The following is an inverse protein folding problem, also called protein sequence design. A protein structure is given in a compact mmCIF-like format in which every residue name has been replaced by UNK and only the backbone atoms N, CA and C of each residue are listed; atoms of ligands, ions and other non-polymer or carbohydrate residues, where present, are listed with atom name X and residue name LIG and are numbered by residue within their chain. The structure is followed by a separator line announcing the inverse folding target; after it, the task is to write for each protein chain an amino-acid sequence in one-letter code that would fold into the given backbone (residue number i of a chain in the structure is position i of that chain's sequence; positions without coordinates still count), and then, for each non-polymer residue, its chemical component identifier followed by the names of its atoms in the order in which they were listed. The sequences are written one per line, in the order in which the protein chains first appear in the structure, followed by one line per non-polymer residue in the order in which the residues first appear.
data_IF_008160884090
#
_entry.id   IF_008160884090
#
_cell.length_a   1.000
_cell.length_b   1.000
_cell.length_c   1.000
_cell.angle_alpha   90.00
_cell.angle_beta   90.00
_cell.angle_gamma   90.00
#
_symmetry.space_group_name_H-M   'P 1'
#
loop_
_entity.id
_entity.type
_entity.pdbx_description
1 polymer ?
#
# COMPACT_ATOMS: atom_id res chain seq x y z
N UNK A 1 22.60 38.26 -52.51
CA UNK A 1 22.52 37.29 -51.10
C UNK A 1 22.14 36.36 -51.02
N UNK A 2 22.13 35.11 -51.16
CA UNK A 2 20.97 33.69 -51.28
C UNK A 2 20.00 33.84 -50.49
N UNK A 3 18.66 33.66 -51.28
CA UNK A 3 18.01 33.32 -50.49
C UNK A 3 17.45 32.34 -49.03
N UNK A 4 16.68 33.25 -48.04
CA UNK A 4 16.33 32.83 -46.80
C UNK A 4 16.18 31.04 -46.71
N UNK A 5 15.57 30.96 -47.80
CA UNK A 5 15.04 29.49 -48.12
C UNK A 5 16.66 28.52 -48.65
N UNK A 6 17.01 29.14 -49.53
CA UNK A 6 18.27 28.19 -49.97
C UNK A 6 19.29 27.93 -48.95
N UNK A 7 19.50 29.00 -48.21
CA UNK A 7 19.69 28.88 -47.09
C UNK A 7 19.65 27.63 -45.96
N UNK A 8 18.36 27.89 -45.81
CA UNK A 8 17.75 26.65 -44.45
C UNK A 8 18.23 25.22 -45.17
N UNK A 9 17.40 25.08 -46.69
CA UNK A 9 17.78 23.86 -47.10
C UNK A 9 19.24 23.10 -46.94
N UNK A 10 20.04 24.66 -47.45
CA UNK A 10 21.98 23.85 -47.11
C UNK A 10 22.11 23.24 -45.66
N UNK A 11 21.43 24.29 -44.82
CA UNK A 11 21.66 23.95 -43.16
C UNK A 11 20.85 22.57 -42.77
N UNK A 12 20.18 22.44 -42.77
CA UNK A 12 18.77 21.29 -41.95
C UNK A 12 19.99 20.13 -41.76
N UNK A 13 20.60 19.54 -42.72
CA UNK A 13 21.23 17.87 -42.45
C UNK A 13 21.73 17.97 -41.55
N UNK A 14 22.44 19.36 -41.12
CA UNK A 14 22.99 19.72 -40.22
C UNK A 14 22.72 19.62 -38.89
N UNK A 15 21.73 20.79 -38.84
CA UNK A 15 20.58 20.68 -37.62
C UNK A 15 19.86 19.57 -37.51
N UNK A 16 19.92 18.45 -38.41
CA UNK A 16 19.04 17.22 -37.80
C UNK A 16 19.89 16.15 -37.25
N UNK A 17 21.62 16.72 -37.47
CA UNK A 17 21.98 15.39 -36.74
C UNK A 17 22.17 16.48 -35.11
N UNK A 18 21.70 17.16 -34.53
CA UNK A 18 21.68 17.76 -33.67
C UNK A 18 20.67 17.73 -32.13
N UNK A 19 19.82 16.89 -33.15
CA UNK A 19 18.23 16.57 -32.91
C UNK A 19 18.08 15.45 -31.49
N UNK A 20 17.98 14.95 -30.59
CA UNK A 20 18.45 14.50 -29.28
C UNK A 20 17.25 13.24 -29.38
N UNK A 21 15.85 13.70 -29.97
CA UNK A 21 14.32 12.78 -29.55
C UNK A 21 13.98 12.38 -31.03
N UNK A 22 13.19 11.80 -31.07
CA UNK A 22 12.50 11.07 -32.13
C UNK A 22 11.21 12.36 -32.47
N UNK A 23 11.64 12.78 -33.91
CA UNK A 23 11.38 14.06 -34.35
C UNK A 23 11.32 13.89 -35.81
N UNK A 24 10.99 14.72 -36.55
CA UNK A 24 10.97 14.78 -38.09
C UNK A 24 10.82 16.50 -38.11
N UNK A 25 11.99 16.98 -39.19
CA UNK A 25 12.32 18.45 -39.89
C UNK A 25 11.42 17.70 -41.18
N UNK A 26 10.13 19.26 -41.20
CA UNK A 26 9.89 19.50 -42.90
C UNK A 26 9.70 21.34 -43.04
N UNK A 27 10.57 21.35 -44.30
CA UNK A 27 10.63 22.64 -44.68
C UNK A 27 9.75 22.83 -45.72
N UNK A 28 8.23 23.48 -46.23
CA UNK A 28 7.50 23.45 -46.90
C UNK A 28 7.34 25.10 -47.74
N UNK A 29 6.72 24.78 -48.53
CA UNK A 29 6.43 26.65 -49.24
C UNK A 29 4.97 26.53 -49.84
N UNK A 30 4.46 27.32 -50.42
CA UNK A 30 2.66 27.56 -50.42
C UNK A 30 2.27 26.13 -51.38
N UNK A 31 2.77 25.62 -51.84
CA UNK A 31 2.89 23.99 -52.92
C UNK A 31 2.77 23.16 -51.83
N UNK A 32 4.23 23.07 -51.68
CA UNK A 32 5.25 21.39 -51.54
C UNK A 32 6.30 21.49 -50.56
N UNK A 33 6.70 19.94 -50.04
CA UNK A 33 7.58 20.17 -49.22
C UNK A 33 9.16 19.98 -49.83
N UNK A 34 9.38 20.97 -49.03
CA UNK A 34 10.99 21.37 -50.07
C UNK A 34 12.56 20.59 -49.09
N UNK A 35 12.18 20.23 -47.88
CA UNK A 35 12.92 18.95 -47.00
C UNK A 35 11.88 18.53 -46.00
N UNK A 36 12.20 17.02 -46.05
CA UNK A 36 12.02 16.49 -44.96
C UNK A 36 13.43 15.33 -44.48
N UNK A 37 13.09 15.29 -43.53
CA UNK A 37 14.23 14.46 -42.88
C UNK A 37 13.95 13.80 -41.44
N UNK A 38 13.42 12.35 -41.40
CA UNK A 38 13.04 12.16 -39.89
C UNK A 38 14.08 11.09 -38.86
N UNK A 39 14.04 11.55 -37.58
CA UNK A 39 15.13 10.87 -36.55
C UNK A 39 14.23 10.20 -35.30
N UNK A 40 15.09 9.11 -35.75
CA UNK A 40 15.13 7.92 -33.90
C UNK A 40 13.59 7.03 -34.93
N UNK A 41 13.71 6.94 -35.86
CA UNK A 41 12.38 5.77 -36.65
C UNK A 41 10.72 6.10 -36.09
N UNK A 42 10.68 7.69 -36.77
CA UNK A 42 9.38 8.08 -36.84
C UNK A 42 9.42 8.06 -38.50
N UNK A 43 8.32 7.43 -38.91
CA UNK A 43 7.71 7.62 -40.32
C UNK A 43 6.37 8.07 -40.81
N UNK A 44 6.53 9.41 -40.85
CA UNK A 44 5.19 9.37 -41.52
C UNK A 44 4.39 10.05 -43.32
N UNK A 45 5.39 9.15 -43.64
CA UNK A 45 5.12 9.12 -45.30
C UNK A 45 5.55 9.91 -45.85
N UNK A 46 6.04 11.24 -45.42
CA UNK A 46 6.70 12.21 -46.29
C UNK A 46 8.04 12.20 -47.27
N UNK A 47 8.23 13.31 -48.60
CA UNK A 47 9.25 13.14 -48.88
C UNK A 47 9.75 14.57 -49.38
N UNK A 48 10.53 14.44 -49.77
CA UNK A 48 11.09 15.85 -49.96
C UNK A 48 10.37 16.04 -51.39
N UNK A 49 10.00 17.09 -51.89
CA UNK A 49 9.66 17.49 -52.96
C UNK A 49 8.25 16.94 -53.82
N UNK A 50 7.78 16.46 -52.39
CA UNK A 50 6.58 15.89 -52.38
C UNK A 50 5.37 16.96 -52.19
N UNK A 51 4.31 16.46 -52.32
CA UNK A 51 2.98 17.66 -52.03
C UNK A 51 2.68 17.96 -50.81
N UNK A 52 1.95 19.06 -50.31
CA UNK A 52 1.45 19.21 -49.04
C UNK A 52 0.47 18.30 -48.54
N UNK A 53 0.39 18.01 -47.27
CA UNK A 53 -0.82 17.57 -46.84
C UNK A 53 -1.83 18.64 -46.81
N UNK A 54 -3.45 17.57 -47.34
CA UNK A 54 -4.40 19.09 -47.22
C UNK A 54 -4.00 20.08 -46.17
N UNK A 55 -4.74 21.61 -46.40
CA UNK A 55 -4.73 22.25 -44.71
C UNK A 55 -3.48 23.02 -44.66
N UNK A 56 -2.43 22.21 -45.03
CA UNK A 56 -1.09 23.15 -45.15
C UNK A 56 -1.06 24.18 -46.30
N UNK A 57 -1.53 24.43 -47.70
CA UNK A 57 -1.45 24.97 -49.00
C UNK A 57 -1.52 26.13 -48.29
N UNK A 58 -0.93 27.52 -48.93
CA UNK A 58 -1.07 28.83 -48.47
C UNK A 58 -0.28 28.82 -46.84
N UNK A 59 0.01 28.50 -46.16
CA UNK A 59 0.45 28.50 -45.15
C UNK A 59 -1.46 28.28 -44.41
N UNK A 60 -1.82 27.77 -44.70
CA UNK A 60 -3.52 27.65 -43.87
C UNK A 60 -3.21 26.83 -42.62
N UNK A 61 -2.21 26.04 -42.24
CA UNK A 61 -2.08 24.55 -41.17
C UNK A 61 -1.86 25.77 -39.97
N UNK A 62 -0.68 26.81 -39.92
CA UNK A 62 -0.22 27.87 -39.25
C UNK A 62 -1.20 28.87 -38.36
N UNK A 63 -1.20 28.65 -36.88
CA UNK A 63 -1.98 29.18 -36.24
C UNK A 63 -1.28 31.15 -35.99
N UNK A 64 -0.26 30.95 -35.83
CA UNK A 64 0.61 32.17 -35.55
C UNK A 64 1.17 32.20 -37.20
N UNK A 65 1.52 33.32 -37.50
CA UNK A 65 1.61 33.90 -39.17
C UNK A 65 3.28 34.59 -38.33
N UNK A 66 3.49 35.11 -37.23
CA UNK A 66 4.83 36.39 -37.11
C UNK A 66 5.70 35.37 -35.97
N UNK A 67 5.06 34.59 -35.33
CA UNK A 67 6.08 34.12 -34.20
C UNK A 67 5.69 32.46 -34.60
N UNK A 68 7.07 32.00 -33.67
CA UNK A 68 6.93 30.50 -33.45
C UNK A 68 5.33 30.05 -32.52
N UNK A 69 4.61 28.85 -33.23
CA UNK A 69 3.76 28.56 -32.62
C UNK A 69 3.45 26.77 -32.66
N UNK A 70 3.18 26.06 -31.79
CA UNK A 70 3.03 24.99 -31.25
C UNK A 70 1.53 24.53 -31.91
N UNK A 71 2.10 23.39 -32.21
CA UNK A 71 0.00 22.73 -32.89
C UNK A 71 0.07 20.89 -32.48
N UNK A 72 -0.62 20.42 -31.65
CA UNK A 72 -0.56 19.32 -31.69
C UNK A 72 -1.28 18.43 -32.91
N UNK A 73 -0.88 17.46 -33.24
CA UNK A 73 -1.24 16.46 -34.16
C UNK A 73 -1.57 15.17 -33.67
N UNK A 74 -2.75 14.93 -33.45
CA UNK A 74 -3.42 13.55 -33.19
C UNK A 74 -3.38 12.65 -33.98
N UNK A 75 -2.44 11.27 -33.11
CA UNK A 75 -2.61 10.08 -33.73
C UNK A 75 -3.70 9.77 -35.16
N UNK A 76 -4.86 10.03 -35.13
CA UNK A 76 -5.28 10.06 -36.34
C UNK A 76 -4.81 10.47 -37.79
N UNK A 77 -3.95 11.49 -37.63
CA UNK A 77 -3.55 11.49 -38.57
C UNK A 77 -2.28 11.37 -39.51
N UNK A 78 -1.42 10.73 -38.57
CA UNK A 78 -0.08 10.15 -38.51
C UNK A 78 0.02 8.75 -38.27
N UNK A 79 -0.82 8.49 -37.27
CA UNK A 79 -0.58 6.90 -36.85
C UNK A 79 0.29 7.33 -35.93
N UNK A 80 0.59 8.64 -35.31
CA UNK A 80 1.66 8.37 -33.82
C UNK A 80 0.79 9.94 -33.39
N UNK A 81 1.01 10.32 -32.23
CA UNK A 81 0.80 11.99 -31.51
C UNK A 81 1.88 12.00 -31.54
N UNK A 82 1.75 13.53 -32.19
CA UNK A 82 3.01 14.88 -32.40
C UNK A 82 2.64 15.86 -31.89
N UNK A 83 3.95 16.73 -31.69
CA UNK A 83 3.59 18.04 -31.29
C UNK A 83 4.62 18.87 -32.30
N UNK A 84 3.78 19.99 -33.08
CA UNK A 84 4.98 20.14 -34.27
C UNK A 84 5.18 22.04 -33.44
N UNK A 85 6.62 22.19 -33.44
CA UNK A 85 6.74 23.65 -33.87
C UNK A 85 7.16 24.42 -35.17
N UNK A 86 5.71 25.15 -34.98
CA UNK A 86 6.02 25.69 -36.37
C UNK A 86 6.80 26.97 -36.70
N UNK A 87 7.63 27.15 -37.44
CA UNK A 87 8.33 28.65 -37.85
C UNK A 87 8.09 29.20 -39.00
N UNK A 88 7.49 29.87 -39.00
CA UNK A 88 7.15 30.87 -40.11
C UNK A 88 8.44 31.55 -40.87
N UNK A 89 8.74 31.56 -41.81
CA UNK A 89 10.19 31.95 -42.49
C UNK A 89 9.42 33.00 -43.24
N UNK A 90 10.00 34.49 -43.15
CA UNK A 90 9.79 35.53 -43.64
C UNK A 90 11.00 36.11 -44.60
N UNK A 91 10.56 36.28 -45.95
CA UNK A 91 11.44 37.11 -46.54
C UNK A 91 10.35 38.39 -47.18
N UNK A 92 10.96 39.95 -46.69
CA UNK A 92 10.42 41.12 -47.03
C UNK A 92 9.17 40.98 -46.95
N UNK A 93 8.80 40.12 -45.44
CA UNK A 93 7.45 40.61 -45.09
C UNK A 93 6.41 39.76 -45.37
N UNK A 94 6.65 39.01 -45.98
CA UNK A 94 5.81 37.66 -46.49
C UNK A 94 6.21 36.90 -46.35
N UNK A 95 5.62 35.95 -45.50
CA UNK A 95 5.58 34.24 -45.20
C UNK A 95 6.09 33.36 -46.59
N UNK A 96 7.26 33.20 -46.95
CA UNK A 96 8.15 32.18 -48.01
C UNK A 96 8.24 30.88 -48.00
N UNK A 97 7.86 30.84 -46.62
CA UNK A 97 7.93 28.64 -46.23
C UNK A 97 7.78 29.17 -44.33
N UNK A 98 7.86 27.54 -44.11
CA UNK A 98 7.41 27.00 -42.49
C UNK A 98 8.21 25.88 -42.56
N UNK A 99 9.15 26.26 -41.10
CA UNK A 99 10.11 25.50 -40.95
C UNK A 99 9.26 24.66 -39.46
N UNK A 100 8.72 23.23 -40.17
CA UNK A 100 8.29 22.48 -38.32
C UNK A 100 9.07 20.97 -38.04
N UNK A 101 9.10 21.43 -36.64
CA UNK A 101 9.63 20.16 -36.21
C UNK A 101 8.96 19.54 -34.95
N UNK A 102 8.23 18.36 -35.71
CA UNK A 102 7.54 17.52 -35.28
C UNK A 102 8.24 16.36 -33.97
N UNK A 103 7.64 17.06 -32.83
CA UNK A 103 7.96 15.95 -31.85
C UNK A 103 7.76 14.76 -31.80
N UNK A 104 7.53 13.77 -31.11
CA UNK A 104 6.90 12.31 -30.77
C UNK A 104 6.58 12.17 -29.05
N UNK A 105 5.30 12.42 -29.04
CA UNK A 105 4.36 12.41 -27.86
C UNK A 105 4.51 11.54 -26.93
N UNK A 106 5.13 10.06 -27.63
CA UNK A 106 5.13 9.00 -26.54
C UNK A 106 5.37 8.80 -25.53
N UNK A 107 7.03 9.72 -25.44
CA UNK A 107 7.53 9.61 -24.36
C UNK A 107 7.20 10.61 -22.86
N UNK A 108 6.28 11.59 -23.34
CA UNK A 108 5.86 12.46 -22.16
C UNK A 108 4.36 11.75 -22.19
N UNK A 109 3.10 11.11 -22.94
CA UNK A 109 2.40 10.20 -22.60
C UNK A 109 3.20 8.64 -21.72
N UNK A 110 3.88 8.22 -21.63
CA UNK A 110 4.40 7.22 -20.96
C UNK A 110 4.41 8.06 -19.49
N UNK A 111 5.08 9.52 -19.47
CA UNK A 111 5.61 9.88 -18.06
C UNK A 111 4.38 9.97 -17.26
N UNK A 112 3.39 10.76 -17.97
CA UNK A 112 1.96 11.47 -17.43
C UNK A 112 1.53 10.11 -16.50
N UNK A 113 1.83 9.00 -17.33
CA UNK A 113 1.56 7.71 -17.02
C UNK A 113 1.68 6.92 -15.91
N UNK A 114 2.97 6.88 -15.90
CA UNK A 114 3.73 6.97 -15.03
C UNK A 114 3.42 7.91 -13.38
N UNK A 115 3.15 8.77 -13.30
CA UNK A 115 2.69 9.67 -12.74
C UNK A 115 1.59 9.64 -11.80
N UNK A 116 0.28 9.44 -13.04
CA UNK A 116 -1.19 9.09 -12.30
C UNK A 116 -0.97 7.54 -11.88
N UNK A 117 0.22 6.81 -12.14
CA UNK A 117 0.29 5.48 -11.50
C UNK A 117 0.38 5.32 -9.92
N UNK A 118 1.81 6.79 -10.18
CA UNK A 118 2.23 6.96 -8.63
C UNK A 118 1.31 7.69 -8.05
N UNK A 119 0.65 9.09 -8.35
CA UNK A 119 -0.60 8.89 -7.29
C UNK A 119 -1.51 8.37 -7.18
N UNK A 120 -2.02 7.14 -7.89
CA UNK A 120 -3.23 6.20 -7.59
C UNK A 120 -2.50 4.74 -6.42
N UNK A 121 -0.70 4.85 -6.14
CA UNK A 121 -0.15 4.21 -5.46
C UNK A 121 -0.16 4.89 -3.93
N UNK A 122 -0.09 6.04 -4.83
CA UNK A 122 0.09 6.65 -3.04
C UNK A 122 -1.05 6.80 -2.31
N UNK A 123 -2.19 6.76 -2.83
CA UNK A 123 -3.69 7.03 -2.07
C UNK A 123 -3.55 5.70 -1.88
N UNK A 124 -3.43 4.48 -2.21
CA UNK A 124 -3.60 3.59 -2.08
C UNK A 124 -3.20 3.08 -0.63
N UNK A 125 -1.78 3.46 -0.73
CA UNK A 125 -1.09 3.23 0.53
C UNK A 125 -1.33 3.86 1.58
N UNK A 126 -1.90 5.14 1.54
CA UNK A 126 -2.64 6.30 2.81
C UNK A 126 -3.90 4.81 3.10
N UNK A 127 -4.77 4.27 2.39
CA UNK A 127 -5.52 3.81 2.91
C UNK A 127 -4.89 2.53 3.83
N UNK A 128 -4.07 1.78 2.97
CA UNK A 128 -3.50 0.81 4.15
C UNK A 128 -2.61 0.79 5.16
N UNK A 129 -2.21 1.69 5.25
CA UNK A 129 -1.29 2.49 6.42
C UNK A 129 -2.66 2.97 7.83
N UNK A 130 -3.52 3.68 7.56
CA UNK A 130 -5.21 3.62 8.15
C UNK A 130 -5.59 2.46 8.38
N UNK A 131 -5.70 1.68 7.34
CA UNK A 131 -6.08 0.39 8.37
C UNK A 131 -4.79 -0.73 9.04
N UNK A 132 -4.15 -0.61 8.71
CA UNK A 132 -2.80 -0.92 10.21
C UNK A 132 -3.07 -0.67 11.14
N UNK A 133 -3.23 0.97 11.38
CA UNK A 133 -3.24 1.75 12.54
C UNK A 133 -4.67 1.12 13.24
N UNK A 134 -5.70 1.19 12.51
CA UNK A 134 -6.88 0.64 13.07
C UNK A 134 -6.81 -0.68 13.51
N UNK A 135 -6.15 -1.14 12.89
CA UNK A 135 -6.10 -2.88 13.52
C UNK A 135 -4.88 -2.65 14.71
N UNK A 136 -3.78 -1.96 14.74
CA UNK A 136 -2.73 -1.65 16.04
C UNK A 136 -4.04 -1.84 17.22
N UNK A 137 -4.36 -0.27 16.87
CA UNK A 137 -5.52 0.06 18.27
C UNK A 137 -6.43 -1.13 18.37
N UNK A 138 -7.29 -1.68 17.53
CA UNK A 138 -8.04 -2.86 17.90
C UNK A 138 -7.81 -3.96 18.65
N UNK A 139 -6.05 -4.11 18.54
CA UNK A 139 -5.12 -5.46 18.86
C UNK A 139 -5.03 -4.78 20.30
N UNK A 140 -4.67 -3.92 20.87
CA UNK A 140 -4.30 -3.62 21.87
C UNK A 140 -5.31 -3.68 22.86
N UNK A 141 -6.60 -2.67 22.32
CA UNK A 141 -7.87 -2.68 23.03
C UNK A 141 -8.15 -4.06 23.40
N UNK A 142 -8.13 -5.24 22.16
CA UNK A 142 -8.72 -6.54 22.56
C UNK A 142 -7.85 -7.58 24.06
N UNK A 143 -6.01 -7.00 23.52
CA UNK A 143 -5.32 -7.84 24.66
C UNK A 143 -5.66 -6.87 26.26
N UNK A 144 -6.26 -5.88 26.08
CA UNK A 144 -6.34 -4.91 27.68
C UNK A 144 -8.17 -6.14 27.73
N UNK A 145 -8.52 -6.27 26.96
CA UNK A 145 -9.94 -7.25 27.39
C UNK A 145 -9.41 -8.31 27.89
N UNK A 146 -8.89 -9.23 26.94
CA UNK A 146 -7.95 -10.49 27.32
C UNK A 146 -7.56 -10.24 28.84
N UNK A 147 -6.85 -9.50 28.73
CA UNK A 147 -5.89 -9.31 30.38
C UNK A 147 -6.94 -9.09 31.51
N UNK A 148 -8.26 -8.33 31.12
CA UNK A 148 -9.02 -8.24 32.15
C UNK A 148 -10.24 -9.40 32.82
N UNK A 149 -10.47 -10.33 31.63
CA UNK A 149 -10.76 -11.84 31.66
C UNK A 149 -10.12 -12.49 32.74
N UNK A 150 -9.31 -12.97 32.05
CA UNK A 150 -7.68 -13.42 32.45
C UNK A 150 -7.88 -13.50 34.25
N UNK A 151 -7.37 -12.23 34.62
CA UNK A 151 -7.82 -11.50 35.76
C UNK A 151 -8.72 -11.96 36.65
N UNK A 152 -9.89 -11.88 35.63
CA UNK A 152 -11.28 -12.05 36.52
C UNK A 152 -11.25 -14.07 36.82
N UNK A 153 -10.71 -14.37 35.77
CA UNK A 153 -10.43 -16.01 36.25
C UNK A 153 -9.56 -16.36 36.88
N UNK A 154 -8.54 -15.99 37.03
CA UNK A 154 -7.33 -16.07 38.40
C UNK A 154 -8.36 -15.82 39.77
N UNK A 155 -9.47 -15.23 39.92
CA UNK A 155 -10.07 -14.92 41.14
C UNK A 155 -11.32 -15.71 41.59
N UNK A 156 -11.60 -15.93 40.17
CA UNK A 156 -12.60 -17.08 40.56
C UNK A 156 -11.90 -18.41 40.61
N UNK A 157 -10.98 -18.87 40.08
CA UNK A 157 -10.10 -19.94 40.40
C UNK A 157 -9.22 -20.39 41.68
N UNK A 158 -9.16 -18.91 42.16
CA UNK A 158 -8.53 -18.91 43.95
C UNK A 158 -9.85 -19.15 44.76
N UNK A 159 -11.23 -18.50 44.39
CA UNK A 159 -12.31 -18.99 45.06
C UNK A 159 -12.74 -20.17 45.17
N UNK A 160 -12.57 -21.48 44.09
CA UNK A 160 -12.74 -22.50 43.75
C UNK A 160 -11.96 -23.21 44.66
N UNK A 161 -10.78 -22.82 44.44
CA UNK A 161 -9.46 -23.32 45.03
C UNK A 161 -9.25 -23.72 46.55
N UNK A 162 -9.92 -22.13 47.37
CA UNK A 162 -10.57 -22.22 48.66
C UNK A 162 -11.75 -23.09 48.87
N UNK A 163 -12.43 -23.29 48.45
CA UNK A 163 -13.55 -24.37 48.48
C UNK A 163 -13.22 -25.91 48.40
N UNK A 164 -12.44 -26.11 47.56
CA UNK A 164 -11.75 -27.32 47.46
C UNK A 164 -11.12 -27.45 48.53
N UNK A 165 -10.20 -27.37 48.95
CA UNK A 165 -9.73 -27.31 50.22
C UNK A 165 -10.42 -27.38 51.49
N UNK A 166 -11.84 -26.21 51.74
CA UNK A 166 -12.44 -26.56 52.49
C UNK A 166 -13.06 -28.20 52.90
N UNK A 167 -13.67 -28.47 51.48
CA UNK A 167 -14.35 -29.48 51.68
C UNK A 167 -13.37 -30.76 51.65
N UNK A 168 -11.59 -30.68 51.63
CA UNK A 168 -11.26 -31.34 51.58
C UNK A 168 -10.69 -31.82 53.39
N UNK A 169 -10.68 -30.82 54.13
CA UNK A 169 -10.67 -30.85 55.18
C UNK A 169 -12.19 -31.31 56.13
N UNK A 170 -12.74 -31.22 55.96
CA UNK A 170 -14.99 -31.54 55.92
C UNK A 170 -14.58 -33.27 55.70
N UNK A 171 -14.08 -33.21 54.60
CA UNK A 171 -13.70 -35.26 54.02
C UNK A 171 -12.86 -35.16 55.07
N UNK A 172 -11.46 -34.83 55.34
CA UNK A 172 -11.01 -35.31 56.35
C UNK A 172 -11.40 -35.90 57.78
N UNK A 173 -12.26 -34.78 58.51
CA UNK A 173 -12.61 -34.95 59.74
C UNK A 173 -14.33 -35.76 59.91
N UNK A 174 -14.78 -35.87 58.73
CA UNK A 174 -16.09 -37.08 58.61
C UNK A 174 -15.10 -38.35 58.84
N UNK A 175 -14.00 -38.85 57.75
CA UNK A 175 -13.25 -39.84 57.98
C UNK A 175 -12.95 -40.25 59.26
N UNK A 176 -12.80 -39.17 59.72
CA UNK A 176 -11.90 -39.61 61.77
C UNK A 176 -13.27 -39.85 62.12
N UNK A 177 -14.59 -39.33 62.23
CA UNK A 177 -15.55 -39.08 62.89
C UNK A 177 -16.11 -40.68 62.66
N UNK A 178 -15.83 -41.31 61.55
CA UNK A 178 -16.25 -42.62 60.69
C UNK A 178 -15.73 -43.11 61.46
N UNK A 179 -14.17 -43.59 61.57
CA UNK A 179 -13.16 -44.55 62.22
C UNK A 179 -13.86 -44.53 63.71
N UNK A 180 -13.85 -43.30 64.27
CA UNK A 180 -14.45 -42.89 66.03
C UNK A 180 -16.13 -44.03 66.10
N UNK A 181 -16.79 -43.92 65.09
CA UNK A 181 -17.92 -44.48 64.79
C UNK A 181 -17.82 -46.00 64.56
N UNK A 182 -16.87 -45.97 63.93
CA UNK A 182 -16.60 -47.82 63.67
C UNK A 182 -15.95 -48.49 64.92
N UNK A 183 -14.86 -47.64 65.51
CA UNK A 183 -14.64 -47.99 66.54
C UNK A 183 -15.60 -48.35 67.77
N UNK A 184 -16.26 -47.34 67.78
CA UNK A 184 -17.49 -47.38 69.01
C UNK A 184 -17.99 -48.42 68.99
N UNK A 185 -18.88 -48.77 67.66
CA UNK A 185 -19.54 -49.91 66.99
C UNK A 185 -19.36 -51.04 67.64
N UNK A 186 -17.94 -51.39 67.12
CA UNK A 186 -17.04 -52.92 67.36
C UNK A 186 -17.19 -52.91 68.69
N UNK A 187 -17.11 -52.09 69.67
CA UNK A 187 -17.11 -52.21 71.16
C UNK A 187 -18.24 -52.61 71.52
N UNK A 188 -19.30 -52.26 71.02
CA UNK A 188 -20.78 -52.55 71.53
C UNK A 188 -21.12 -54.03 71.17
N UNK A 189 -19.98 -54.66 70.07
CA UNK A 189 -20.11 -56.24 69.67
C UNK A 189 -21.73 -56.06 68.53
N UNK A 190 -22.79 -57.38 69.02
CA UNK A 190 -23.91 -57.43 67.72
C UNK A 190 -24.81 -56.30 67.94
N UNK A 191 -24.90 -55.49 69.15
CA UNK A 191 -25.67 -54.49 69.14
C UNK A 191 -25.54 -53.18 68.35
N UNK A 192 -24.00 -53.05 67.68
CA UNK A 192 -23.54 -52.31 67.19
C UNK A 192 -23.65 -52.52 65.74
N UNK A 193 -23.85 -53.86 65.70
CA UNK A 193 -23.37 -54.16 64.08
C UNK A 193 -23.60 -53.33 62.87
N UNK A 194 -25.11 -52.82 63.03
CA UNK A 194 -26.15 -52.02 61.78
C UNK A 194 -25.13 -50.34 61.75
N UNK A 195 -24.98 -50.00 63.14
CA UNK A 195 -24.08 -49.09 63.23
C UNK A 195 -22.80 -49.00 62.68
N UNK A 196 -22.04 -50.20 62.53
CA UNK A 196 -20.78 -50.05 61.80
C UNK A 196 -20.72 -50.48 60.57
N UNK A 197 -22.04 -50.72 59.85
CA UNK A 197 -21.74 -50.73 58.25
C UNK A 197 -21.94 -49.30 57.50
N UNK A 198 -23.10 -48.29 58.85
CA UNK A 198 -23.10 -47.11 58.39
C UNK A 198 -21.81 -46.23 58.21
N UNK A 199 -20.65 -46.18 59.55
CA UNK A 199 -19.86 -45.94 59.47
C UNK A 199 -18.81 -46.09 58.85
N UNK A 200 -18.60 -47.29 58.33
CA UNK A 200 -18.06 -47.58 57.24
C UNK A 200 -18.07 -47.25 55.78
N UNK A 201 -19.62 -47.06 55.73
CA UNK A 201 -19.87 -46.13 54.63
C UNK A 201 -19.24 -44.97 54.37
N UNK A 202 -19.89 -44.11 55.47
CA UNK A 202 -19.54 -42.62 55.92
C UNK A 202 -18.13 -42.09 55.44
N UNK A 203 -16.93 -43.56 55.95
CA UNK A 203 -15.82 -43.50 55.89
C UNK A 203 -15.15 -43.27 54.36
N UNK A 204 -15.86 -43.95 53.84
CA UNK A 204 -15.74 -44.26 52.33
C UNK A 204 -16.08 -43.38 51.26
N UNK A 205 -17.63 -42.64 51.49
CA UNK A 205 -17.90 -41.47 51.01
C UNK A 205 -16.38 -40.56 51.26
N UNK A 206 -16.46 -40.08 52.64
CA UNK A 206 -15.17 -39.47 52.70
C UNK A 206 -13.53 -39.40 52.26
N UNK A 207 -13.42 -40.60 51.89
CA UNK A 207 -12.14 -40.82 51.49
C UNK A 207 -12.67 -40.66 49.84
N UNK A 208 -13.86 -40.84 48.88
CA UNK A 208 -13.95 -40.34 48.06
C UNK A 208 -14.41 -38.94 47.78
N UNK A 209 -14.51 -38.73 48.67
CA UNK A 209 -14.60 -37.21 48.63
C UNK A 209 -13.12 -36.25 48.56
N UNK A 210 -12.69 -36.68 49.34
CA UNK A 210 -10.89 -36.29 49.39
C UNK A 210 -10.59 -36.78 48.38
N UNK A 211 -10.40 -37.14 47.59
CA UNK A 211 -9.82 -38.02 45.92
C UNK A 211 -10.75 -36.55 45.17
N UNK A 212 -11.92 -37.17 45.22
CA UNK A 212 -12.52 -35.30 44.02
C UNK A 212 -11.44 -34.29 44.44
N UNK A 213 -11.88 -33.75 45.46
CA UNK A 213 -11.35 -32.42 46.08
C UNK A 213 -9.98 -32.66 45.23
N UNK A 214 -9.27 -33.50 45.92
CA UNK A 214 -7.61 -33.20 45.41
C UNK A 214 -7.54 -33.62 43.10
N UNK A 215 -8.69 -34.15 43.06
CA UNK A 215 -8.54 -33.82 41.28
C UNK A 215 -8.85 -32.25 40.65
N UNK A 216 -9.98 -31.88 41.90
CA UNK A 216 -10.17 -30.41 41.46
C UNK A 216 -9.15 -29.54 41.63
N UNK A 217 -8.44 -29.69 42.27
CA UNK A 217 -7.10 -28.76 43.30
C UNK A 217 -5.80 -28.93 41.79
N UNK A 218 -6.02 -30.18 41.19
CA UNK A 218 -5.27 -30.25 40.05
C UNK A 218 -5.27 -29.73 38.83
N UNK A 219 -6.84 -30.15 38.30
CA UNK A 219 -7.64 -28.94 37.30
C UNK A 219 -7.36 -27.46 37.30
N UNK A 220 -7.84 -27.48 39.00
CA UNK A 220 -6.97 -25.61 38.66
C UNK A 220 -5.95 -25.30 38.71
N UNK A 221 -5.02 -25.91 38.79
CA UNK A 221 -3.46 -25.83 38.95
C UNK A 221 -3.18 -25.79 37.24
N UNK A 222 -3.68 -26.62 36.72
CA UNK A 222 -3.60 -26.38 35.05
C UNK A 222 -4.67 -25.62 34.66
N UNK A 223 -5.27 -24.93 34.52
CA UNK A 223 -6.07 -23.88 34.58
C UNK A 223 -4.94 -22.33 34.88
N UNK A 224 -4.72 -22.36 36.10
CA UNK A 224 -3.72 -21.59 36.49
C UNK A 224 -2.76 -21.05 35.47
N UNK A 225 -1.89 -22.00 34.80
CA UNK A 225 -0.43 -22.29 34.24
C UNK A 225 -1.09 -21.68 32.57
N UNK A 226 -2.22 -22.39 32.50
CA UNK A 226 -2.76 -21.90 31.05
C UNK A 226 -2.69 -20.81 30.85
N UNK A 227 -3.64 -19.66 31.83
CA UNK A 227 -3.73 -18.67 32.18
C UNK A 227 -2.42 -17.93 32.15
N UNK A 228 -1.25 -18.44 32.75
CA UNK A 228 0.13 -17.68 33.00
C UNK A 228 0.82 -17.77 31.46
N UNK A 229 0.65 -18.86 30.86
CA UNK A 229 0.88 -18.93 29.17
C UNK A 229 0.05 -17.91 28.34
N UNK A 230 -1.39 -17.96 28.32
CA UNK A 230 -1.72 -16.47 28.19
C UNK A 230 -1.03 -15.04 28.35
N UNK A 231 -1.19 -14.49 29.62
CA UNK A 231 -0.69 -13.49 29.54
C UNK A 231 0.71 -13.30 29.20
N UNK A 232 1.50 -14.24 28.85
CA UNK A 232 3.00 -13.97 27.90
C UNK A 232 2.82 -14.11 26.37
N UNK A 233 1.74 -14.35 26.00
CA UNK A 233 1.52 -14.60 24.63
C UNK A 233 0.74 -13.02 24.39
N UNK A 234 0.09 -12.92 25.28
CA UNK A 234 -0.39 -11.30 25.42
C UNK A 234 0.17 -10.32 25.32
N UNK A 235 1.45 -10.35 26.42
CA UNK A 235 2.45 -9.61 26.27
C UNK A 235 3.00 -9.07 25.13
N UNK A 236 3.19 -10.21 23.58
CA UNK A 236 4.18 -10.44 22.77
C UNK A 236 3.20 -9.99 21.70
N UNK A 237 1.96 -10.08 21.73
CA UNK A 237 0.43 -9.49 20.89
C UNK A 237 0.84 -7.38 21.25
N UNK A 238 0.70 -7.30 22.46
CA UNK A 238 1.02 -5.96 23.05
C UNK A 238 2.48 -5.56 22.27
N UNK A 239 3.48 -6.11 22.35
CA UNK A 239 4.76 -5.53 21.85
C UNK A 239 4.02 -5.45 20.28
N UNK A 240 4.16 -6.34 19.83
CA UNK A 240 3.78 -6.43 18.41
C UNK A 240 3.16 -5.75 17.60
N UNK A 241 1.93 -4.74 18.36
CA UNK A 241 1.11 -4.00 18.55
C UNK A 241 1.73 -2.51 18.36
N UNK A 242 2.45 -2.31 19.45
CA UNK A 242 3.38 -1.26 19.18
C UNK A 242 4.45 -0.89 18.40
N UNK A 243 4.84 -2.10 17.96
CA UNK A 243 5.75 -1.80 16.73
C UNK A 243 5.01 -1.24 15.61
N UNK A 244 4.00 -2.37 15.21
CA UNK A 244 3.16 -1.32 14.19
C UNK A 244 2.95 -0.82 13.79
N UNK A 245 2.28 0.05 15.35
CA UNK A 245 2.32 1.86 15.53
C UNK A 245 3.56 2.38 15.24
N UNK A 246 4.97 1.78 15.11
CA UNK A 246 5.38 2.73 14.98
C UNK A 246 5.90 2.53 13.69
N UNK A 247 6.13 1.11 12.19
CA UNK A 247 5.66 1.05 11.23
C UNK A 247 5.22 2.22 10.62
N UNK A 248 3.72 2.02 11.30
CA UNK A 248 2.61 3.30 10.51
C UNK A 248 3.43 4.59 10.09
N UNK A 249 4.16 5.64 11.17
CA UNK A 249 4.97 6.27 11.31
C UNK A 249 6.12 6.42 10.01
N UNK A 250 6.69 5.30 10.15
CA UNK A 250 7.54 5.52 9.25
C UNK A 250 7.07 5.30 7.47
N UNK A 251 5.71 4.21 7.39
CA UNK A 251 5.60 4.30 5.98
C UNK A 251 4.52 5.91 5.25
N UNK A 252 4.14 6.57 6.96
CA UNK A 252 3.58 7.85 6.21
C UNK A 252 4.81 8.65 6.15
N UNK A 253 5.71 8.98 6.56
CA UNK A 253 7.12 9.78 5.63
C UNK A 253 7.39 9.11 4.51
N UNK A 254 7.66 7.82 4.62
CA UNK A 254 7.77 7.53 2.85
C UNK A 254 6.85 7.38 1.69
N UNK A 255 5.36 7.84 1.97
CA UNK A 255 4.25 8.13 1.15
C UNK A 255 4.25 9.82 0.83
N UNK A 256 4.86 10.36 2.06
CA UNK A 256 4.85 11.66 1.51
C UNK A 256 6.67 12.25 0.82
N UNK A 257 7.38 11.13 1.32
CA UNK A 257 8.24 11.42 -0.15
C UNK A 257 7.94 10.88 -1.14
N UNK A 258 6.90 10.33 -1.25
CA UNK A 258 6.49 9.24 -2.92
C UNK A 258 5.94 10.62 -3.18
N UNK A 259 4.93 11.52 -2.72
CA UNK A 259 4.52 12.17 -2.96
C UNK A 259 5.21 13.55 -3.42
N UNK A 260 6.08 14.11 -2.74
CA UNK A 260 6.93 14.68 -3.34
C UNK A 260 8.01 14.43 -4.40
N UNK A 261 7.79 13.25 -4.37
CA UNK A 261 8.59 12.43 -5.92
C UNK A 261 7.84 12.65 -7.08
N UNK A 262 6.57 12.46 -6.95
CA UNK A 262 5.46 12.69 -8.00
C UNK A 262 5.42 13.90 -8.42
N UNK A 263 5.42 15.09 -7.81
CA UNK A 263 5.42 16.40 -8.10
C UNK A 263 6.86 16.91 -8.37
N UNK A 264 7.97 16.19 -8.21
CA UNK A 264 9.15 16.84 -8.38
C UNK A 264 9.52 16.24 -10.18
N UNK A 265 8.53 15.06 -10.39
CA UNK A 265 8.56 14.49 -11.52
C UNK A 265 7.98 15.38 -12.77
N UNK A 266 6.76 15.82 -12.28
CA UNK A 266 5.68 16.79 -13.19
C UNK A 266 6.73 17.78 -13.41
N UNK A 267 7.80 18.67 -12.60
CA UNK A 267 8.13 19.55 -12.70
C UNK A 267 9.16 19.23 -13.92
N UNK A 268 9.87 18.48 -13.79
CA UNK A 268 11.17 18.16 -14.73
C UNK A 268 10.33 17.79 -16.07
N UNK A 269 9.16 17.46 -16.11
CA UNK A 269 8.39 16.86 -17.57
C UNK A 269 8.40 18.43 -17.77
N UNK A 270 7.53 19.44 -17.25
CA UNK A 270 7.51 20.64 -17.59
C UNK A 270 8.72 21.21 -18.41
N UNK A 271 9.89 21.32 -17.45
CA UNK A 271 10.98 21.78 -18.17
C UNK A 271 11.81 21.11 -19.06
N UNK A 272 11.48 19.55 -19.38
CA UNK A 272 12.02 19.18 -20.44
C UNK A 272 11.43 19.65 -22.06
N UNK A 273 10.08 20.10 -21.66
CA UNK A 273 9.62 20.48 -22.91
C UNK A 273 9.46 22.45 -22.96
N UNK A 274 10.34 22.63 -22.14
CA UNK A 274 10.20 24.13 -22.49
C UNK A 274 10.73 24.98 -24.13
N UNK A 275 9.76 25.51 -24.22
CA UNK A 275 9.71 26.39 -25.95
C UNK A 275 10.05 27.33 -25.77
N UNK A 276 11.29 27.48 -26.26
CA UNK A 276 11.41 29.55 -26.58
C UNK A 276 10.16 30.21 -26.93
N UNK A 277 9.36 29.86 -27.07
CA UNK A 277 8.06 30.76 -27.40
C UNK A 277 7.51 32.16 -26.29
N UNK A 278 8.23 32.05 -25.87
CA UNK A 278 7.33 33.21 -24.30
C UNK A 278 8.57 34.12 -24.60
N UNK A 279 9.83 34.72 -24.89
CA UNK A 279 10.85 35.34 -25.03
C UNK A 279 10.64 36.47 -25.81
N UNK A 280 9.15 37.56 -25.43
CA UNK A 280 9.40 38.62 -25.81
C UNK A 280 10.54 39.80 -25.45
#
# INVERSE_FOLDING_TARGET
MMPVMDALLTALPFIGKLLRERATICLYDHEKILYYEQFGGIDLGFVSNGPLAPGFENFAGIKDKVNPSITPFPKEMFGVSLEGINVPIHDNGQIVGVMTISYDQRTQEDLQGVMTENVAVSENLVDMVQHIAAHAQQLQATSEQILQNTKTTVEKSSKINEVAILIKDISEQTNLLGLNAAIEAARVGELGAGFGVVATEVRKLSVNSKKATGDIETALRDVQESIRQMENEITQITTSSQEQATLVGSFTEVIDRLQATGESMKDITKNIYYYNSQQK
#
